data_IF_253855395662
#
_entry.id   IF_253855395662
#
_cell.length_a   1.000
_cell.length_b   1.000
_cell.length_c   1.000
_cell.angle_alpha   90.00
_cell.angle_beta   90.00
_cell.angle_gamma   90.00
#
_symmetry.space_group_name_H-M   'P 1'
#
loop_
_entity.id
_entity.type
_entity.pdbx_description
1 polymer ?
#
# COMPACT_ATOMS: atom_id res chain seq x y z
N UNK A 1 -47.12 28.75 -16.66
CA UNK A 1 -46.10 27.84 -16.88
C UNK A 1 -46.03 26.44 -15.42
N UNK A 2 -46.35 25.60 -15.41
CA UNK A 2 -46.37 24.74 -14.21
C UNK A 2 -44.65 24.69 -14.23
N UNK A 3 -44.65 24.34 -12.24
CA UNK A 3 -43.26 24.42 -11.86
C UNK A 3 -42.25 22.95 -12.18
N UNK A 4 -41.31 22.82 -13.00
CA UNK A 4 -40.71 21.34 -13.34
C UNK A 4 -39.82 20.85 -12.07
N UNK A 5 -41.05 19.58 -12.07
CA UNK A 5 -40.20 18.87 -10.51
C UNK A 5 -39.31 17.99 -10.85
N UNK A 6 -38.25 19.08 -9.92
CA UNK A 6 -36.95 18.18 -10.65
C UNK A 6 -36.86 16.22 -9.15
N UNK A 7 -36.63 15.24 -9.75
CA UNK A 7 -36.63 14.40 -9.14
C UNK A 7 -35.23 14.28 -8.74
N UNK A 8 -34.80 14.36 -7.66
CA UNK A 8 -33.74 14.15 -7.23
C UNK A 8 -33.71 12.56 -6.96
N UNK A 9 -32.74 12.63 -8.29
CA UNK A 9 -32.22 11.07 -8.11
C UNK A 9 -31.54 10.58 -7.18
N UNK A 10 -31.62 10.39 -5.96
CA UNK A 10 -30.89 10.09 -4.40
C UNK A 10 -30.35 8.52 -4.88
N UNK A 11 -29.29 8.05 -5.65
CA UNK A 11 -28.78 7.11 -6.39
C UNK A 11 -28.04 6.57 -4.71
N UNK A 12 -28.67 5.81 -4.59
CA UNK A 12 -27.87 5.22 -3.18
C UNK A 12 -26.60 4.46 -3.18
N UNK A 13 -25.85 4.90 -2.42
CA UNK A 13 -24.35 4.93 -2.32
C UNK A 13 -23.74 3.25 -2.44
N UNK A 14 -23.54 2.95 -3.39
CA UNK A 14 -23.10 1.14 -3.60
C UNK A 14 -23.09 0.91 -2.27
N UNK A 15 -21.61 1.60 -1.32
CA UNK A 15 -20.98 0.74 -0.34
C UNK A 15 -21.97 1.73 0.92
N UNK A 16 -22.16 1.23 1.83
CA UNK A 16 -22.69 2.30 3.01
C UNK A 16 -21.16 1.65 4.22
N UNK A 17 -21.31 2.54 4.93
CA UNK A 17 -20.64 2.68 6.00
C UNK A 17 -21.15 1.92 7.20
N UNK A 18 -20.33 0.78 7.83
CA UNK A 18 -20.51 0.30 9.25
C UNK A 18 -20.75 0.85 10.83
N UNK A 19 -21.71 1.64 11.29
CA UNK A 19 -21.57 1.87 12.54
C UNK A 19 -20.36 0.81 13.67
N UNK A 20 -19.62 1.59 13.72
CA UNK A 20 -19.04 0.79 14.99
C UNK A 20 -17.70 -0.15 14.53
N UNK A 21 -17.27 0.22 13.79
CA UNK A 21 -16.65 -1.05 12.87
C UNK A 21 -15.08 0.41 11.47
N UNK A 22 -14.50 0.79 12.15
CA UNK A 22 -13.68 1.71 11.40
C UNK A 22 -13.14 1.26 9.98
N UNK A 23 -13.41 1.87 8.73
CA UNK A 23 -13.18 1.02 7.39
C UNK A 23 -14.06 0.04 7.18
N UNK A 24 -14.78 -0.39 7.69
CA UNK A 24 -15.76 -1.54 7.12
C UNK A 24 -16.67 -0.83 6.42
N UNK A 25 -17.05 -1.44 5.38
CA UNK A 25 -18.24 -1.36 4.44
C UNK A 25 -18.71 -2.58 4.07
N UNK A 26 -20.10 -2.20 3.55
CA UNK A 26 -21.52 -3.14 3.15
C UNK A 26 -22.23 -2.83 1.67
N UNK A 27 -21.84 -3.07 0.73
CA UNK A 27 -22.32 -3.14 -0.10
C UNK A 27 -24.08 -3.18 -0.63
N UNK A 28 -24.93 -2.29 -0.47
CA UNK A 28 -26.36 -1.83 -0.35
C UNK A 28 -26.91 -2.99 -1.23
N UNK A 29 -26.31 -3.55 -2.49
CA UNK A 29 -26.76 -4.73 -3.34
C UNK A 29 -26.66 -5.98 -3.48
N UNK A 30 -25.64 -6.41 -2.80
CA UNK A 30 -24.74 -7.86 -2.69
C UNK A 30 -24.64 -7.89 -1.54
N UNK A 31 -25.67 -6.90 -0.43
CA UNK A 31 -24.66 -7.40 0.97
C UNK A 31 -23.06 -7.61 1.40
N UNK A 32 -22.72 -7.65 0.58
CA UNK A 32 -20.88 -8.15 0.64
C UNK A 32 -20.13 -7.29 1.45
N UNK A 33 -19.38 -7.29 2.41
CA UNK A 33 -18.18 -6.54 3.14
C UNK A 33 -17.45 -6.46 2.45
N UNK A 34 -16.51 -4.69 2.16
CA UNK A 34 -15.79 -4.27 1.87
C UNK A 34 -14.61 -3.89 2.64
N UNK A 35 -13.46 -3.85 3.30
CA UNK A 35 -12.45 -3.49 3.77
C UNK A 35 -11.77 -1.88 3.11
N UNK A 36 -11.64 -1.10 4.13
CA UNK A 36 -10.96 0.05 3.18
C UNK A 36 -10.07 0.51 4.44
N UNK A 37 -8.78 0.58 3.92
CA UNK A 37 -7.48 1.30 5.13
C UNK A 37 -6.94 1.98 4.23
N UNK A 38 -6.45 3.65 4.40
CA UNK A 38 -5.09 4.06 4.41
C UNK A 38 -3.75 3.81 4.80
N UNK A 39 -2.86 3.67 4.19
CA UNK A 39 -1.35 2.83 4.92
C UNK A 39 -0.67 3.60 3.30
N UNK A 40 0.20 4.49 4.23
CA UNK A 40 1.20 5.14 3.54
C UNK A 40 0.42 6.63 2.72
N UNK A 41 -0.37 7.07 2.71
CA UNK A 41 -1.07 8.01 2.00
C UNK A 41 -1.70 7.17 0.62
N UNK A 42 -1.96 5.71 0.96
CA UNK A 42 -2.40 4.72 -0.53
C UNK A 42 -3.75 4.35 0.35
N UNK A 43 -4.63 4.54 -0.42
CA UNK A 43 -6.08 3.95 -0.26
C UNK A 43 -6.10 2.44 -0.75
N UNK A 44 -6.28 1.13 0.11
CA UNK A 44 -6.12 0.21 -0.05
C UNK A 44 -7.81 -0.73 0.38
N UNK A 45 -7.80 -1.25 -0.47
CA UNK A 45 -9.70 -1.83 -0.67
C UNK A 45 -9.24 -3.09 -1.06
N UNK A 46 -10.34 -3.61 0.04
CA UNK A 46 -10.10 -5.57 -0.15
C UNK A 46 -11.61 -5.68 0.35
N UNK A 47 -12.34 -6.76 -0.78
CA UNK A 47 -13.31 -7.54 -0.70
C UNK A 47 -13.26 -8.50 0.37
N UNK A 48 -13.95 -8.54 1.53
CA UNK A 48 -13.65 -9.33 3.04
C UNK A 48 -14.59 -10.72 2.25
N UNK A 49 -15.40 -10.73 0.95
CA UNK A 49 -15.87 -11.88 0.44
C UNK A 49 -17.00 -12.78 1.71
N UNK A 50 -17.68 -11.94 2.51
CA UNK A 50 -18.65 -12.35 3.00
C UNK A 50 -19.69 -11.58 3.25
N UNK A 51 -20.97 -11.88 3.83
CA UNK A 51 -21.80 -11.27 4.16
C UNK A 51 -22.24 -10.96 5.24
N UNK A 52 -21.64 -12.12 6.44
CA UNK A 52 -21.55 -12.30 7.80
C UNK A 52 -20.92 -10.98 8.62
N UNK A 53 -21.66 -10.25 9.39
CA UNK A 53 -21.06 -9.17 10.14
C UNK A 53 -19.59 -9.60 11.06
N UNK A 54 -19.78 -10.43 11.67
CA UNK A 54 -18.79 -11.21 12.63
C UNK A 54 -17.35 -11.60 11.69
N UNK A 55 -17.72 -12.25 10.90
CA UNK A 55 -16.94 -12.92 9.97
C UNK A 55 -15.88 -11.94 9.23
N UNK A 56 -16.68 -10.49 8.74
CA UNK A 56 -16.17 -9.39 8.14
C UNK A 56 -15.19 -8.74 9.24
N UNK A 57 -15.75 -8.50 10.23
CA UNK A 57 -14.70 -7.79 11.58
C UNK A 57 -13.21 -8.88 11.49
N UNK A 58 -13.61 -10.14 12.05
CA UNK A 58 -12.25 -10.71 11.91
C UNK A 58 -11.40 -10.64 10.71
N UNK A 59 -12.11 -10.81 9.25
CA UNK A 59 -11.36 -10.94 8.10
C UNK A 59 -10.87 -9.29 8.03
N UNK A 60 -11.11 -8.19 8.60
CA UNK A 60 -11.06 -7.02 8.33
C UNK A 60 -9.66 -6.61 9.18
N UNK A 61 -9.65 -7.34 10.43
CA UNK A 61 -8.39 -6.98 11.74
C UNK A 61 -7.36 -7.63 11.00
N UNK A 62 -7.80 -9.30 10.85
CA UNK A 62 -6.62 -10.05 9.58
C UNK A 62 -5.50 -9.22 8.32
N UNK A 63 -6.56 -8.91 8.42
CA UNK A 63 -6.46 -7.94 6.48
C UNK A 63 -5.15 -6.69 7.05
N UNK A 64 -6.02 -5.54 8.12
CA UNK A 64 -5.23 -4.66 8.57
C UNK A 64 -4.07 -5.08 9.09
N UNK A 65 -4.04 -6.55 9.82
CA UNK A 65 -2.82 -6.55 10.39
C UNK A 65 -1.49 -7.26 9.31
N UNK A 66 -1.99 -7.74 8.21
CA UNK A 66 -1.15 -7.72 7.22
C UNK A 66 -0.48 -6.93 6.20
N UNK A 67 -1.95 -5.66 6.65
CA UNK A 67 -1.79 -4.74 5.55
C UNK A 67 -0.09 -3.40 6.54
N UNK A 68 -0.05 -3.88 7.70
CA UNK A 68 1.13 -3.22 8.62
C UNK A 68 2.74 -4.11 8.53
N UNK A 69 2.74 -5.71 7.96
CA UNK A 69 3.83 -6.55 7.92
C UNK A 69 4.66 -5.57 6.72
N UNK A 70 5.86 -5.28 6.41
CA UNK A 70 6.64 -5.39 5.54
C UNK A 70 6.69 -6.84 5.05
N UNK A 71 6.61 -6.51 3.93
CA UNK A 71 6.67 -8.04 3.14
C UNK A 71 8.26 -8.69 3.04
N UNK A 72 8.23 -9.83 4.33
CA UNK A 72 8.99 -10.78 5.08
C UNK A 72 9.80 -11.41 3.76
N UNK A 73 9.57 -11.02 2.18
CA UNK A 73 10.48 -11.50 1.22
C UNK A 73 10.85 -9.75 0.96
N UNK A 74 10.79 -8.78 0.70
CA UNK A 74 11.07 -7.70 0.96
C UNK A 74 12.40 -7.12 2.07
N UNK A 75 11.97 -7.56 3.24
CA UNK A 75 13.15 -7.13 4.07
C UNK A 75 14.13 -8.15 3.94
N UNK A 76 14.28 -9.18 3.31
CA UNK A 76 15.31 -9.69 2.60
C UNK A 76 16.11 -9.57 1.30
N UNK A 77 15.35 -8.02 0.96
CA UNK A 77 16.18 -7.97 -0.37
C UNK A 77 17.32 -7.53 -0.34
N UNK A 78 18.68 -7.58 -0.99
CA UNK A 78 19.78 -7.50 -1.03
C UNK A 78 19.70 -5.66 -1.06
N UNK A 79 20.82 -5.08 -1.11
CA UNK A 79 21.22 -3.68 -1.65
C UNK A 79 21.36 -3.91 -2.92
N UNK A 80 21.69 -4.63 -3.57
CA UNK A 80 22.16 -4.81 -5.01
C UNK A 80 20.69 -5.33 -6.07
N UNK A 81 20.17 -6.03 -5.17
CA UNK A 81 17.70 -6.25 -5.44
C UNK A 81 17.46 -4.48 -5.22
N UNK A 82 17.52 -4.00 -4.41
CA UNK A 82 17.11 -2.60 -4.25
C UNK A 82 17.69 -2.07 -5.22
N UNK A 83 18.84 -1.48 -5.68
CA UNK A 83 19.33 -0.98 -6.45
C UNK A 83 18.75 -1.21 -8.34
N UNK A 84 18.85 -2.60 -8.21
CA UNK A 84 18.21 -3.43 -9.53
C UNK A 84 16.82 -2.95 -9.90
N UNK A 85 15.69 -2.66 -8.73
CA UNK A 85 14.31 -2.08 -8.26
C UNK A 85 14.53 -0.93 -8.95
N UNK A 86 14.69 0.03 -8.31
CA UNK A 86 15.36 1.47 -8.35
C UNK A 86 15.47 1.77 -9.72
N UNK A 87 16.68 1.24 -10.61
CA UNK A 87 16.77 0.77 -12.19
C UNK A 87 15.43 1.07 -12.79
N UNK A 88 14.64 -0.26 -12.25
CA UNK A 88 13.88 -0.83 -13.20
C UNK A 88 12.45 0.48 -13.11
N UNK A 89 12.61 1.07 -11.92
CA UNK A 89 11.46 2.49 -12.04
C UNK A 89 11.80 3.57 -12.43
N UNK A 90 13.38 3.78 -12.74
CA UNK A 90 13.73 4.57 -13.28
C UNK A 90 13.58 4.64 -14.76
N UNK A 91 13.37 3.52 -15.57
CA UNK A 91 14.19 3.06 -16.86
C UNK A 91 13.13 4.28 -17.99
N UNK A 92 12.44 4.91 -17.17
CA UNK A 92 11.75 6.06 -17.99
C UNK A 92 11.65 7.27 -17.68
N UNK A 93 13.33 7.50 -16.69
CA UNK A 93 13.85 8.60 -16.95
C UNK A 93 14.87 9.05 -17.99
N UNK A 94 15.49 10.57 -17.64
CA UNK A 94 16.59 10.98 -18.74
C UNK A 94 17.85 9.95 -18.42
N UNK A 95 18.91 9.71 -19.62
CA UNK A 95 20.21 8.86 -19.58
C UNK A 95 20.82 9.38 -17.81
N UNK A 96 21.00 10.86 -18.16
CA UNK A 96 21.65 11.66 -16.83
C UNK A 96 20.98 10.78 -15.55
N UNK A 97 20.04 10.89 -14.87
CA UNK A 97 18.95 10.04 -14.10
C UNK A 97 19.56 9.00 -13.54
N UNK A 98 19.54 8.19 -14.86
CA UNK A 98 20.35 6.26 -14.29
C UNK A 98 21.59 6.64 -14.54
N UNK A 99 22.37 7.61 -15.16
CA UNK A 99 24.06 7.67 -14.58
C UNK A 99 24.65 8.26 -13.29
N UNK A 100 23.40 8.94 -12.61
CA UNK A 100 23.80 9.77 -11.39
C UNK A 100 23.31 8.21 -10.15
N UNK A 101 22.07 7.26 -10.65
CA UNK A 101 21.57 6.49 -10.13
C UNK A 101 22.63 5.76 -10.05
N UNK A 102 23.30 5.13 -10.82
CA UNK A 102 24.15 3.96 -11.18
C UNK A 102 25.83 4.85 -10.25
N UNK A 103 25.91 6.15 -10.60
CA UNK A 103 27.13 6.61 -9.94
C UNK A 103 26.84 6.56 -8.35
N UNK A 104 26.14 6.88 -7.52
CA UNK A 104 25.07 6.80 -6.43
C UNK A 104 25.27 5.39 -5.86
N UNK A 105 25.24 4.12 -6.34
CA UNK A 105 25.53 3.09 -6.20
C UNK A 105 26.60 2.61 -5.91
N UNK A 106 27.95 3.12 -7.09
CA UNK A 106 28.94 2.58 -6.96
C UNK A 106 29.95 3.02 -6.13
N UNK A 107 29.53 4.35 -5.42
CA UNK A 107 30.11 5.55 -4.36
C UNK A 107 29.67 4.38 -2.78
N UNK A 108 28.38 4.47 -2.81
CA UNK A 108 27.43 3.62 -1.98
C UNK A 108 28.05 2.10 -1.73
N UNK A 109 28.24 1.08 -2.51
CA UNK A 109 29.31 0.04 -2.62
C UNK A 109 30.67 0.28 -1.97
N UNK A 110 31.28 1.38 -2.53
CA UNK A 110 32.49 1.60 -1.90
C UNK A 110 32.81 1.84 -0.61
N UNK A 111 31.98 2.46 -0.12
CA UNK A 111 31.71 2.90 1.12
C UNK A 111 31.54 1.94 2.48
N UNK A 112 30.34 0.92 1.74
CA UNK A 112 29.63 -0.17 2.25
C UNK A 112 30.71 -1.18 2.95
N UNK A 113 30.72 -1.05 3.46
CA UNK A 113 32.02 -2.66 4.61
C UNK A 113 31.13 -4.01 4.53
N UNK A 114 29.42 -4.03 3.80
CA UNK A 114 29.30 -5.11 4.40
C UNK A 114 29.14 -6.09 2.81
N UNK A 115 29.24 -5.15 2.01
CA UNK A 115 29.19 -5.81 0.63
C UNK A 115 27.66 -5.53 0.09
N UNK A 116 27.82 -5.54 -1.45
CA UNK A 116 26.42 -5.73 -2.35
C UNK A 116 25.44 -6.73 -1.40
N UNK A 117 25.85 -7.76 -0.73
CA UNK A 117 24.94 -8.73 -0.53
C UNK A 117 24.13 -8.30 1.00
N UNK A 118 24.25 -7.14 1.27
CA UNK A 118 23.71 -6.82 2.70
C UNK A 118 22.71 -6.87 2.89
N UNK A 119 21.72 -7.47 3.17
CA UNK A 119 20.05 -6.90 3.71
C UNK A 119 19.78 -5.44 4.38
N UNK A 120 18.58 -5.14 3.66
CA UNK A 120 17.84 -4.06 3.87
C UNK A 120 18.08 -3.86 5.36
N UNK A 121 17.38 -4.71 5.39
CA UNK A 121 16.62 -4.83 7.12
C UNK A 121 18.07 -4.82 8.47
N UNK A 122 19.19 -5.06 7.91
CA UNK A 122 20.08 -5.23 8.85
C UNK A 122 20.95 -3.74 8.31
N UNK A 123 20.48 -2.59 7.78
CA UNK A 123 21.18 -1.22 7.50
C UNK A 123 20.72 -0.55 8.61
N UNK A 124 21.24 -0.77 10.21
CA UNK A 124 20.93 0.53 10.54
C UNK A 124 21.30 1.89 10.35
N UNK A 125 20.36 2.92 10.71
CA UNK A 125 20.05 4.17 10.25
C UNK A 125 21.56 4.45 12.01
N UNK A 126 22.57 5.79 11.72
CA UNK A 126 23.57 5.44 12.97
C UNK A 126 22.38 6.27 13.85
N UNK A 127 22.68 5.68 15.49
CA UNK A 127 21.90 6.47 16.47
C UNK A 127 21.99 8.45 16.50
N UNK A 128 20.89 8.91 16.11
CA UNK A 128 21.22 10.49 15.95
C UNK A 128 21.61 10.72 17.79
N UNK A 129 22.77 11.13 17.75
CA UNK A 129 23.29 12.13 19.17
C UNK A 129 22.15 12.94 19.61
#
# INVERSE_FOLDING_TARGET
>A
MPPVSHSSSTAVPDYVKVHGIPGLYRHSRSGMYLGLKKVEGKRKEHSLKTTDRKIAERRLKAWIDELGKVDTYLEKTTLEELFAKLLAVSADKSASSIDFIEGVRDEFLGWCSHGSKFQVRNVRPFPSE
#
